data_IF_715854683755
#
_entry.id   IF_715854683755
#
_cell.length_a   1.000
_cell.length_b   1.000
_cell.length_c   1.000
_cell.angle_alpha   90.00
_cell.angle_beta   90.00
_cell.angle_gamma   90.00
#
_symmetry.space_group_name_H-M   'P 1'
#
loop_
_entity.id
_entity.type
_entity.pdbx_description
1 polymer ?
#
# COMPACT_ATOMS: atom_id res chain seq x y z
N UNK A 1 19.09 -7.03 1.89
CA UNK A 1 17.89 -7.81 1.55
C UNK A 1 17.04 -7.45 0.27
N UNK A 2 17.13 -6.13 0.82
CA UNK A 2 15.63 -5.31 0.34
C UNK A 2 16.67 -4.95 -1.08
N UNK A 3 17.74 -4.23 -1.25
CA UNK A 3 18.31 -3.70 -1.96
C UNK A 3 18.88 -4.61 -3.06
N UNK A 4 18.95 -6.02 -2.32
CA UNK A 4 19.57 -7.15 -3.57
C UNK A 4 18.26 -7.75 -4.42
N UNK A 5 16.77 -7.75 -3.53
CA UNK A 5 15.77 -7.74 -4.61
C UNK A 5 15.09 -6.91 -5.07
N UNK A 6 15.40 -5.32 -5.03
CA UNK A 6 15.57 -4.19 -5.84
C UNK A 6 16.44 -4.11 -6.74
N UNK A 7 17.44 -4.63 -6.84
CA UNK A 7 18.24 -4.06 -7.81
C UNK A 7 18.15 -4.32 -9.39
N UNK A 8 17.45 -5.46 -9.71
CA UNK A 8 17.20 -6.29 -11.10
C UNK A 8 15.67 -5.16 -11.51
N UNK A 9 15.26 -4.16 -10.98
CA UNK A 9 14.31 -3.33 -11.18
C UNK A 9 14.61 -1.82 -10.96
N UNK A 10 15.75 -1.65 -10.93
CA UNK A 10 16.42 -0.53 -10.48
C UNK A 10 16.13 0.36 -9.50
N UNK A 11 15.26 -0.37 -8.10
CA UNK A 11 14.73 0.12 -7.31
C UNK A 11 15.72 0.45 -6.04
N UNK A 12 15.64 1.26 -5.46
CA UNK A 12 17.28 1.59 -4.29
C UNK A 12 16.46 1.67 -3.23
N UNK A 13 16.06 0.69 -1.88
CA UNK A 13 15.71 1.27 -0.73
C UNK A 13 16.69 2.22 -0.15
N UNK A 14 16.13 3.00 0.73
CA UNK A 14 16.97 3.96 1.98
C UNK A 14 17.35 3.01 2.85
N UNK A 15 17.86 3.50 3.73
CA UNK A 15 18.33 2.46 4.96
C UNK A 15 17.55 2.93 6.30
N UNK A 16 15.94 2.46 6.30
CA UNK A 16 15.54 2.75 6.93
C UNK A 16 15.99 2.15 8.73
N UNK A 17 15.71 3.02 9.79
CA UNK A 17 16.00 2.59 10.88
C UNK A 17 14.75 2.78 11.43
N UNK A 18 13.61 3.20 11.15
CA UNK A 18 12.37 2.95 11.94
C UNK A 18 11.57 2.56 11.39
N UNK A 19 10.53 1.95 11.81
CA UNK A 19 9.14 0.85 11.58
C UNK A 19 7.98 2.00 11.83
N UNK A 20 7.46 2.32 11.00
CA UNK A 20 6.19 3.41 10.80
C UNK A 20 5.04 2.31 11.27
N UNK A 21 4.22 2.92 11.93
CA UNK A 21 2.71 2.53 12.45
C UNK A 21 2.03 3.47 11.16
N UNK A 22 1.63 2.22 9.87
CA UNK A 22 0.93 2.52 8.50
C UNK A 22 -0.60 2.67 8.99
N UNK A 23 -0.68 2.72 9.88
CA UNK A 23 -2.49 2.59 10.03
C UNK A 23 -3.12 4.07 9.53
N UNK A 24 -2.50 5.39 10.25
CA UNK A 24 -2.77 6.65 9.40
C UNK A 24 -2.54 6.51 7.51
N UNK A 25 -1.34 6.28 7.04
CA UNK A 25 -1.40 5.46 5.94
C UNK A 25 -2.10 5.35 5.63
N UNK A 26 -2.83 4.05 5.48
CA UNK A 26 -3.27 3.30 5.01
C UNK A 26 -5.21 4.12 4.94
N UNK A 27 -5.42 4.84 6.14
CA UNK A 27 -6.74 5.63 6.10
C UNK A 27 -6.40 6.79 5.01
N UNK A 28 -5.50 7.10 4.93
CA UNK A 28 -5.14 8.02 4.02
C UNK A 28 -5.08 7.66 2.53
N UNK A 29 -4.56 6.47 1.92
CA UNK A 29 -5.02 5.99 1.16
C UNK A 29 -6.53 5.78 0.59
N UNK A 30 -7.25 5.32 1.15
CA UNK A 30 -8.83 5.06 1.42
C UNK A 30 -9.47 6.50 0.74
N UNK A 31 -8.97 7.54 1.31
CA UNK A 31 -9.30 8.78 1.06
C UNK A 31 -8.86 8.86 -0.32
N UNK A 32 -6.94 8.71 -0.75
CA UNK A 32 -6.99 9.07 -2.14
C UNK A 32 -7.44 7.86 -2.91
N UNK A 33 -8.03 6.97 -2.64
CA UNK A 33 -8.87 6.09 -3.33
C UNK A 33 -10.48 6.64 -3.69
N UNK A 34 -11.44 7.26 -2.80
CA UNK A 34 -12.24 8.00 -2.84
C UNK A 34 -12.00 9.03 -4.12
N UNK A 35 -11.03 9.47 -4.13
CA UNK A 35 -10.68 10.97 -5.14
C UNK A 35 -9.82 10.20 -6.03
N UNK A 36 -9.63 9.43 -6.65
CA UNK A 36 -9.32 8.56 -7.48
C UNK A 36 -8.07 8.92 -7.99
N UNK A 37 -7.15 9.08 -6.83
CA UNK A 37 -5.74 9.24 -7.13
C UNK A 37 -4.97 8.23 -6.16
N UNK A 38 -5.36 7.01 -5.96
CA UNK A 38 -5.06 6.15 -5.09
C UNK A 38 -3.70 5.72 -5.53
N UNK A 39 -3.55 5.27 -6.69
CA UNK A 39 -2.09 5.12 -7.08
C UNK A 39 -1.11 6.24 -7.48
N UNK A 40 -1.60 7.21 -7.41
CA UNK A 40 -0.26 8.63 -7.51
C UNK A 40 0.11 8.68 -5.63
N UNK A 41 -1.10 8.43 -4.79
CA UNK A 41 -0.64 8.61 -3.64
C UNK A 41 0.43 7.42 -3.23
N UNK A 42 -0.20 6.23 -3.28
CA UNK A 42 0.54 5.33 -2.51
C UNK A 42 1.81 4.87 -3.09
N UNK A 43 2.07 4.87 -4.86
CA UNK A 43 3.40 5.12 -5.18
C UNK A 43 4.18 6.66 -4.10
N UNK A 44 3.86 7.60 -3.73
CA UNK A 44 4.76 8.46 -3.11
C UNK A 44 4.42 7.97 -1.94
N UNK A 45 3.63 7.53 -1.09
CA UNK A 45 4.08 7.00 0.50
C UNK A 45 4.96 5.75 0.30
N UNK A 46 4.87 5.03 -1.09
CA UNK A 46 6.31 3.91 -0.94
C UNK A 46 7.39 4.13 -1.02
N UNK A 47 7.74 5.92 -2.10
CA UNK A 47 9.04 6.44 -2.04
C UNK A 47 9.13 7.06 -0.75
N UNK A 48 8.40 7.81 0.08
CA UNK A 48 8.57 8.08 1.39
C UNK A 48 8.90 7.23 2.16
N UNK A 49 8.40 5.76 2.74
CA UNK A 49 8.73 5.30 3.32
C UNK A 49 9.98 4.09 2.79
N UNK A 50 10.14 3.81 1.74
CA UNK A 50 11.22 2.74 1.59
C UNK A 50 12.75 3.60 0.25
N UNK A 51 12.73 5.03 0.48
CA UNK A 51 13.41 5.79 -0.13
C UNK A 51 14.01 6.31 0.37
N UNK A 52 12.99 7.54 0.72
CA UNK A 52 13.48 8.64 1.65
C UNK A 52 13.12 8.37 3.19
N UNK A 53 13.18 7.51 3.94
CA UNK A 53 13.26 6.90 4.90
C UNK A 53 12.15 8.16 5.68
N UNK A 54 11.25 7.97 5.55
CA UNK A 54 10.13 9.40 6.37
C UNK A 54 9.43 8.64 7.03
N UNK A 55 8.96 8.97 7.98
CA UNK A 55 7.90 7.99 9.22
C UNK A 55 6.39 8.56 8.36
N UNK A 56 6.02 7.38 7.89
CA UNK A 56 4.47 7.68 7.15
C UNK A 56 3.63 7.25 8.19
N UNK A 57 3.44 7.00 9.50
CA UNK A 57 3.10 7.24 10.61
C UNK A 57 2.81 8.66 11.20
N UNK A 58 3.42 9.53 10.47
CA UNK A 58 3.27 10.90 10.66
C UNK A 58 2.11 11.52 9.97
N UNK A 59 1.42 12.42 10.63
CA UNK A 59 0.49 13.55 9.52
C UNK A 59 1.12 14.56 8.71
N UNK A 60 2.28 15.01 9.06
CA UNK A 60 3.06 15.74 8.14
C UNK A 60 3.65 15.37 7.14
N UNK A 61 4.10 14.33 7.17
CA UNK A 61 4.54 13.41 6.00
C UNK A 61 3.60 12.74 5.30
N UNK A 62 2.18 12.15 5.20
CA UNK A 62 0.74 11.97 4.41
C UNK A 62 0.44 13.50 4.12
N UNK A 63 0.71 14.67 4.77
CA UNK A 63 -0.03 16.11 4.08
C UNK A 63 0.67 16.76 3.27
N UNK A 64 2.24 16.09 3.21
CA UNK A 64 3.23 16.34 2.07
C UNK A 64 2.48 15.45 0.83
N UNK A 65 2.66 14.60 1.27
CA UNK A 65 2.09 13.28 0.34
C UNK A 65 0.93 13.70 -0.66
N UNK A 66 -0.13 14.04 0.12
CA UNK A 66 -1.45 14.40 -0.31
C UNK A 66 -1.55 15.59 -0.59
N UNK A 67 -0.60 16.68 -0.91
CA UNK A 67 -1.07 18.25 -1.55
C UNK A 67 -0.16 17.48 -2.73
N UNK A 68 1.22 16.84 -2.60
CA UNK A 68 1.85 16.43 -4.34
C UNK A 68 0.70 15.72 -5.10
N UNK A 69 -0.52 14.92 -4.67
CA UNK A 69 -1.39 14.24 -5.17
C UNK A 69 -2.43 15.75 -5.94
N UNK A 70 -2.87 16.22 -5.00
CA UNK A 70 -3.66 17.49 -5.21
C UNK A 70 -5.19 17.35 -4.35
N UNK A 71 -4.88 16.64 -3.22
CA UNK A 71 -5.79 16.51 -2.34
C UNK A 71 -5.81 17.26 -1.12
N UNK A 72 -7.23 17.33 -0.57
CA UNK A 72 -7.95 18.53 0.37
C UNK A 72 -7.45 17.78 1.60
N UNK A 73 -6.58 18.79 1.81
CA UNK A 73 -6.10 18.22 3.43
C UNK A 73 -7.17 18.38 4.13
N UNK A 74 -8.04 19.59 4.49
CA UNK A 74 -9.19 19.97 5.41
C UNK A 74 -9.85 18.49 5.85
N UNK A 75 -9.94 18.01 4.17
CA UNK A 75 -11.41 17.09 4.13
C UNK A 75 -10.67 15.67 4.38
N UNK A 76 -9.52 15.53 3.90
CA UNK A 76 -9.01 14.18 4.40
C UNK A 76 -8.63 14.19 5.96
N UNK A 77 -8.31 15.31 6.71
CA UNK A 77 -7.85 15.39 8.01
C UNK A 77 -9.37 14.88 8.69
N UNK A 78 -10.41 15.67 8.31
CA UNK A 78 -12.27 14.71 9.03
C UNK A 78 -11.93 13.73 8.69
N UNK A 79 -11.78 13.15 7.52
CA UNK A 79 -12.36 11.91 7.53
C UNK A 79 -11.41 10.83 8.21
N UNK A 80 -10.32 10.80 8.49
CA UNK A 80 -9.25 10.55 9.44
C UNK A 80 -10.13 10.59 11.09
N UNK A 81 -10.72 11.90 11.34
CA UNK A 81 -10.97 12.12 12.51
C UNK A 81 -12.28 11.57 13.19
N UNK A 82 -13.01 11.36 11.76
CA UNK A 82 -14.40 10.79 12.03
C UNK A 82 -14.36 9.39 11.45
N UNK A 83 -13.40 8.82 11.42
CA UNK A 83 -13.09 7.09 11.03
C UNK A 83 -13.74 6.73 10.39
N UNK A 84 -13.96 7.42 8.87
CA UNK A 84 -14.64 7.30 7.70
C UNK A 84 -14.38 5.92 7.14
N UNK A 85 -13.31 5.65 7.29
CA UNK A 85 -12.57 4.06 6.40
C UNK A 85 -12.44 2.96 7.61
N UNK A 86 -13.14 3.10 8.55
CA UNK A 86 -13.26 1.82 9.57
C UNK A 86 -13.92 0.74 9.35
N UNK A 87 -15.33 0.80 8.76
CA UNK A 87 -15.63 -0.54 8.15
C UNK A 87 -15.31 -0.80 6.96
N UNK A 88 -14.88 -0.11 5.60
CA UNK A 88 -14.26 -0.21 4.73
C UNK A 88 -12.94 -1.39 4.97
N UNK A 89 -12.03 -0.39 6.03
CA UNK A 89 -11.08 -1.79 6.43
C UNK A 89 -11.26 -2.76 6.94
N UNK A 90 -11.98 -2.91 7.61
CA UNK A 90 -12.82 -4.08 8.38
C UNK A 90 -13.09 -5.04 7.54
N UNK A 91 -13.83 -4.62 6.78
CA UNK A 91 -14.13 -5.44 5.52
C UNK A 91 -13.38 -6.02 4.70
N UNK A 92 -11.61 -5.41 4.36
CA UNK A 92 -11.10 -5.97 3.83
C UNK A 92 -10.11 -6.88 4.78
N UNK A 93 -10.49 -6.84 6.00
CA UNK A 93 -9.30 -7.84 6.72
C UNK A 93 -10.58 -8.90 7.03
N UNK A 94 -11.65 -8.84 6.93
CA UNK A 94 -12.40 -10.15 7.25
C UNK A 94 -12.60 -11.24 5.94
N UNK A 95 -12.18 -10.07 4.87
CA UNK A 95 -11.93 -10.65 3.26
C UNK A 95 -10.70 -11.60 3.29
N UNK A 96 -9.63 -10.82 3.62
CA UNK A 96 -8.28 -11.53 4.22
C UNK A 96 -7.87 -12.54 4.83
N UNK A 97 -9.05 -12.69 5.72
CA UNK A 97 -9.01 -13.51 6.65
C UNK A 97 -9.98 -15.03 5.61
N UNK A 98 -10.94 -15.03 5.34
CA UNK A 98 -11.57 -16.12 4.52
C UNK A 98 -10.87 -15.98 3.54
N UNK A 99 -9.85 -15.18 2.55
CA UNK A 99 -8.65 -16.03 1.86
C UNK A 99 -7.29 -16.62 2.68
N UNK A 100 -7.34 -16.53 3.77
CA UNK A 100 -6.50 -16.94 4.73
C UNK A 100 -5.08 -16.28 4.17
N UNK A 101 -5.06 -15.21 4.13
CA UNK A 101 -3.82 -14.43 3.86
C UNK A 101 -3.53 -13.86 5.42
N UNK A 102 -2.17 -14.24 5.13
CA UNK A 102 -1.45 -13.92 6.54
C UNK A 102 0.13 -12.79 6.17
N UNK A 103 0.65 -12.75 4.91
CA UNK A 103 1.80 -12.37 4.27
C UNK A 103 1.49 -11.38 3.20
N UNK A 104 2.20 -10.38 3.21
CA UNK A 104 2.19 -9.24 1.93
C UNK A 104 3.56 -9.50 1.07
N UNK A 105 3.15 -8.78 -0.27
CA UNK A 105 2.03 -8.90 -0.92
C UNK A 105 1.50 -10.35 -1.43
N UNK A 106 -0.13 -10.59 -1.67
CA UNK A 106 -0.84 -11.47 -1.92
C UNK A 106 -1.85 -11.73 -2.59
N UNK A 107 -1.68 -12.08 -4.07
CA UNK A 107 -2.53 -12.11 -4.75
C UNK A 107 -3.46 -13.10 -5.25
N UNK A 108 -4.72 -12.54 -5.15
CA UNK A 108 -6.01 -14.22 -5.57
C UNK A 108 -6.47 -13.61 -7.09
N UNK A 109 -5.99 -14.53 -7.55
CA UNK A 109 -6.62 -14.52 -8.86
C UNK A 109 -7.64 -15.30 -9.24
N UNK A 110 -9.17 -14.61 -9.54
CA UNK A 110 -10.20 -15.25 -9.97
C UNK A 110 -10.99 -15.88 -8.72
N UNK A 111 -10.24 -15.66 -7.76
CA UNK A 111 -10.71 -16.26 -6.39
C UNK A 111 -10.23 -17.81 -6.29
N UNK A 112 -9.38 -18.27 -7.39
CA UNK A 112 -9.16 -19.47 -7.38
C UNK A 112 -7.52 -19.27 -6.60
N UNK A 113 -6.43 -18.72 -7.46
CA UNK A 113 -5.48 -19.18 -7.56
C UNK A 113 -4.65 -18.24 -6.33
N UNK A 114 -3.96 -18.30 -5.75
CA UNK A 114 -3.64 -17.42 -4.95
C UNK A 114 -2.29 -17.53 -4.89
N UNK A 115 -1.62 -16.45 -5.33
CA UNK A 115 0.29 -15.67 -5.02
C UNK A 115 0.71 -15.17 -4.06
N UNK A 116 1.47 -15.99 -2.98
CA UNK A 116 2.23 -15.09 -2.16
C UNK A 116 3.55 -14.66 -1.81
N UNK A 117 4.19 -13.55 -1.33
CA UNK A 117 4.99 -12.75 -2.09
C UNK A 117 5.30 -12.07 -2.93
N UNK A 118 6.28 -11.39 -3.12
CA UNK A 118 7.01 -10.83 -4.22
C UNK A 118 7.41 -11.90 -5.01
N UNK A 119 6.81 -12.63 -6.67
CA UNK A 119 7.08 -13.73 -7.40
C UNK A 119 7.96 -13.21 -8.08
N UNK A 120 8.61 -14.12 -9.31
CA UNK A 120 9.28 -13.83 -10.33
C UNK A 120 8.03 -13.24 -11.47
N UNK A 121 8.28 -12.72 -12.55
CA UNK A 121 7.06 -12.32 -13.76
C UNK A 121 6.78 -13.90 -14.18
N UNK A 122 7.93 -14.75 -14.72
CA UNK A 122 7.40 -15.61 -15.31
C UNK A 122 6.75 -16.73 -14.15
N UNK A 123 6.80 -16.81 -13.20
CA UNK A 123 5.80 -17.48 -12.12
C UNK A 123 4.52 -16.66 -12.37
N UNK A 124 4.75 -15.51 -12.25
CA UNK A 124 3.21 -14.90 -12.23
C UNK A 124 2.60 -15.09 -13.64
N UNK A 125 3.39 -14.95 -14.68
CA UNK A 125 2.45 -15.21 -15.70
C UNK A 125 2.12 -16.55 -16.03
N UNK A 126 2.71 -17.89 -15.28
CA UNK A 126 2.47 -19.21 -15.87
C UNK A 126 0.81 -19.24 -14.92
N UNK A 127 0.94 -18.77 -13.73
CA UNK A 127 -0.56 -18.59 -12.80
C UNK A 127 -1.41 -18.01 -13.80
N UNK A 128 -1.36 -16.73 -14.28
CA UNK A 128 -2.28 -16.10 -15.28
C UNK A 128 -2.72 -17.23 -16.55
N UNK A 129 -1.71 -17.99 -16.77
CA UNK A 129 -2.04 -18.80 -17.92
C UNK A 129 -2.77 -19.60 -17.72
N UNK A 130 -2.66 -20.80 -16.34
CA UNK A 130 -3.21 -21.41 -15.63
C UNK A 130 -4.47 -20.87 -15.51
N UNK A 131 -4.80 -19.49 -15.18
CA UNK A 131 -6.50 -19.05 -14.64
C UNK A 131 -7.43 -18.65 -16.34
N UNK A 132 -6.77 -18.05 -16.89
CA UNK A 132 -7.41 -17.37 -18.29
C UNK A 132 -7.04 -18.09 -19.40
#
# INVERSE_FOLDING_TARGET
MLNISGHPYGIQFGDFTKLSNSNLAIQASEYARDMEKYHEFHELMFKAYFTDCKDIGSMDVIDEVALKCNLNLQELHKRIEEKYYKERLKSIKIEAENYKINSIPTFIINGEKKIVGAVSMDEFERVLKDVF
#
